data_IF_637455240269
#
_entry.id   IF_637455240269
#
_cell.length_a   1.000
_cell.length_b   1.000
_cell.length_c   1.000
_cell.angle_alpha   90.00
_cell.angle_beta   90.00
_cell.angle_gamma   90.00
#
_symmetry.space_group_name_H-M   'P 1'
#
loop_
_entity.id
_entity.type
_entity.pdbx_description
1 polymer ?
#
# COMPACT_ATOMS: atom_id res chain seq x y z
N UNK A 1 -17.69 1.36 -8.92
CA UNK A 1 -16.35 1.06 -7.95
C UNK A 1 -16.11 -0.04 -7.37
N UNK A 2 -16.46 -0.16 -6.23
CA UNK A 2 -15.74 -1.44 -5.52
C UNK A 2 -15.98 -2.71 -6.31
N UNK A 3 -17.59 -3.04 -6.69
CA UNK A 3 -17.94 -4.16 -7.41
C UNK A 3 -17.05 -5.00 -8.36
N UNK A 4 -16.65 -3.69 -9.30
CA UNK A 4 -15.93 -3.59 -10.54
C UNK A 4 -14.45 -3.96 -10.25
N UNK A 5 -13.74 -3.73 -9.34
CA UNK A 5 -12.48 -3.53 -8.67
C UNK A 5 -12.46 -4.83 -8.16
N UNK A 6 -13.15 -5.37 -7.02
CA UNK A 6 -13.26 -7.07 -6.92
C UNK A 6 -13.37 -7.85 -8.21
N UNK A 7 -14.37 -7.81 -9.30
CA UNK A 7 -14.27 -8.40 -10.58
C UNK A 7 -12.86 -8.49 -11.33
N UNK A 8 -12.06 -7.00 -11.34
CA UNK A 8 -10.74 -7.05 -12.23
C UNK A 8 -9.82 -7.40 -11.53
N UNK A 9 -9.72 -7.76 -9.96
CA UNK A 9 -8.86 -8.34 -9.11
C UNK A 9 -9.04 -10.01 -8.98
N UNK A 10 -10.20 -10.23 -9.18
CA UNK A 10 -10.22 -11.70 -9.34
C UNK A 10 -9.98 -12.30 -10.43
N UNK A 11 -10.46 -11.57 -11.50
CA UNK A 11 -10.41 -11.68 -13.06
C UNK A 11 -8.41 -11.93 -13.29
N UNK A 12 -7.95 -10.92 -12.83
CA UNK A 12 -5.97 -10.66 -12.64
C UNK A 12 -5.75 -12.43 -12.37
N UNK A 13 -5.82 -12.74 -11.00
CA UNK A 13 -5.68 -14.23 -10.46
C UNK A 13 -6.75 -15.40 -10.84
N UNK A 14 -7.48 -15.71 -11.31
CA UNK A 14 -8.16 -16.71 -11.93
C UNK A 14 -6.83 -17.40 -12.93
N UNK A 15 -5.71 -16.62 -13.58
CA UNK A 15 -4.13 -17.50 -14.80
C UNK A 15 -3.47 -18.15 -12.83
N UNK A 16 -3.49 -17.48 -12.00
CA UNK A 16 -2.44 -18.00 -11.02
C UNK A 16 -1.23 -17.18 -11.53
N UNK A 17 -1.35 -16.04 -11.39
CA UNK A 17 0.43 -15.18 -12.13
C UNK A 17 0.96 -15.51 -11.11
N UNK A 18 2.07 -15.51 -11.26
CA UNK A 18 3.36 -15.02 -10.33
C UNK A 18 3.63 -13.98 -10.55
N UNK A 19 2.93 -12.72 -11.30
CA UNK A 19 3.30 -11.41 -10.97
C UNK A 19 1.95 -10.54 -11.09
N UNK A 20 1.55 -9.52 -10.34
CA UNK A 20 0.02 -9.17 -9.87
C UNK A 20 1.00 -7.48 -9.93
N UNK A 21 0.28 -6.56 -11.13
CA UNK A 21 0.75 -5.49 -11.17
C UNK A 21 -0.52 -4.64 -11.00
N UNK A 22 -0.73 -3.59 -10.42
CA UNK A 22 -1.56 -2.79 -10.20
C UNK A 22 -1.23 -1.22 -10.25
N UNK A 23 -1.72 -0.36 -11.13
CA UNK A 23 -1.62 0.98 -11.22
C UNK A 23 -2.41 1.88 -10.05
N UNK A 24 -2.77 2.47 -9.16
CA UNK A 24 -3.99 3.30 -8.09
C UNK A 24 -4.89 2.32 -8.23
N UNK A 25 -5.09 1.36 -7.85
CA UNK A 25 -5.84 -0.07 -7.68
C UNK A 25 -7.10 0.48 -7.05
N UNK A 26 -7.05 1.47 -6.22
CA UNK A 26 -8.21 1.97 -4.78
C UNK A 26 -8.51 3.45 -4.71
N UNK A 27 -7.44 3.98 -5.44
CA UNK A 27 -7.63 5.64 -5.42
C UNK A 27 -9.09 5.99 -5.48
N UNK A 28 -9.90 5.71 -6.73
CA UNK A 28 -10.83 6.27 -6.97
C UNK A 28 -12.39 5.14 -5.57
N UNK A 29 -11.89 4.70 -4.97
CA UNK A 29 -12.70 3.67 -4.29
C UNK A 29 -13.00 5.01 -2.84
N UNK A 30 -14.19 4.61 -2.29
CA UNK A 30 -14.46 5.26 -1.05
C UNK A 30 -13.67 4.83 0.28
N UNK A 31 -13.43 5.45 1.38
CA UNK A 31 -12.61 5.00 2.57
C UNK A 31 -13.03 3.52 2.73
N UNK A 32 -14.65 3.15 2.79
CA UNK A 32 -14.89 1.81 3.55
C UNK A 32 -14.95 0.46 2.39
N UNK A 33 -14.75 1.13 0.99
CA UNK A 33 -14.32 0.25 0.25
C UNK A 33 -13.13 -0.25 -0.04
N UNK A 34 -12.60 0.95 0.18
CA UNK A 34 -10.79 0.70 0.03
C UNK A 34 -10.46 -0.09 1.04
N UNK A 35 -10.90 -0.33 2.20
CA UNK A 35 -10.37 -1.30 3.60
C UNK A 35 -11.01 -2.66 3.47
N UNK A 36 -12.13 -3.01 2.58
CA UNK A 36 -12.43 -3.97 2.38
C UNK A 36 -11.70 -4.79 0.73
N UNK A 37 -11.02 -3.60 0.01
CA UNK A 37 -10.45 -4.00 -1.23
C UNK A 37 -9.33 -4.63 -0.68
N UNK A 38 -8.11 -3.98 0.67
CA UNK A 38 -7.16 -3.93 0.81
C UNK A 38 -7.28 -5.48 1.58
N UNK A 39 -8.07 -5.51 2.25
CA UNK A 39 -8.57 -7.05 3.16
C UNK A 39 -8.49 -8.11 1.67
N UNK A 40 -9.04 -8.21 1.02
CA UNK A 40 -9.02 -8.65 0.21
C UNK A 40 -7.83 -9.42 -0.72
N UNK A 41 -7.14 -8.15 -1.18
CA UNK A 41 -5.80 -8.20 -1.91
C UNK A 41 -4.87 -8.89 -1.03
N UNK A 42 -4.88 -8.76 0.13
CA UNK A 42 -4.12 -9.68 1.27
C UNK A 42 -4.54 -11.31 1.86
N UNK A 43 -5.59 -11.85 1.10
CA UNK A 43 -6.70 -12.75 1.24
C UNK A 43 -6.17 -13.62 0.29
N UNK A 44 -5.83 -12.66 -0.72
CA UNK A 44 -5.65 -13.13 -2.68
C UNK A 44 -4.02 -13.56 -2.49
N UNK A 45 -3.56 -12.68 -2.19
CA UNK A 45 -1.76 -12.58 -2.19
C UNK A 45 -1.78 -13.93 -0.67
N UNK A 46 -2.28 -14.23 0.30
CA UNK A 46 -1.60 -15.50 1.08
C UNK A 46 -2.44 -16.42 0.56
N UNK A 47 -3.72 -16.71 -0.65
CA UNK A 47 -4.00 -17.95 -1.51
C UNK A 47 -2.98 -18.25 -2.34
N UNK A 48 -2.39 -17.10 -3.21
CA UNK A 48 -1.91 -17.36 -4.61
C UNK A 48 -0.88 -17.23 -4.76
N UNK A 49 -0.04 -16.72 -2.89
CA UNK A 49 1.01 -16.37 -3.95
C UNK A 49 1.76 -15.67 -4.27
N UNK A 50 0.91 -14.54 -5.14
CA UNK A 50 1.79 -13.67 -6.53
C UNK A 50 3.24 -12.67 -5.85
N UNK A 51 3.47 -12.54 -6.48
CA UNK A 51 4.69 -11.43 -6.10
C UNK A 51 3.70 -9.68 -6.75
N UNK A 52 3.50 -9.05 -6.03
CA UNK A 52 2.68 -7.89 -6.27
C UNK A 52 3.67 -6.49 -5.96
N UNK A 53 3.57 -5.62 -7.39
CA UNK A 53 3.95 -4.51 -6.95
C UNK A 53 2.89 -3.55 -7.35
N UNK A 54 2.35 -2.53 -6.63
CA UNK A 54 1.30 -1.79 -6.41
C UNK A 54 2.08 -0.27 -6.35
N UNK A 55 1.64 0.80 -7.59
CA UNK A 55 2.05 2.01 -7.63
C UNK A 55 0.61 2.93 -7.24
N UNK A 56 0.87 3.83 -6.22
CA UNK A 56 -0.16 4.17 -5.09
C UNK A 56 0.75 5.74 -4.87
N UNK A 57 -0.12 6.84 -4.88
CA UNK A 57 -0.12 7.82 -3.86
C UNK A 57 -0.28 7.92 -2.72
N UNK A 58 -0.76 7.28 -2.17
CA UNK A 58 -1.37 7.04 -1.00
C UNK A 58 -0.45 6.36 0.51
N UNK A 59 0.28 7.11 1.14
CA UNK A 59 1.54 6.66 1.88
C UNK A 59 1.04 5.60 3.13
N UNK A 60 -0.35 5.85 3.25
CA UNK A 60 -0.81 4.93 4.44
C UNK A 60 -1.25 3.86 3.79
N UNK A 61 -1.94 3.71 2.65
CA UNK A 61 -1.76 2.64 1.77
C UNK A 61 -0.54 1.39 1.53
N UNK A 62 0.75 2.30 1.30
CA UNK A 62 1.79 1.46 0.86
C UNK A 62 2.34 0.82 2.09
N UNK A 63 2.28 1.31 3.50
CA UNK A 63 2.68 0.99 4.35
C UNK A 63 1.98 -0.19 5.15
N UNK A 64 0.63 0.48 4.67
CA UNK A 64 -0.66 -1.09 5.41
C UNK A 64 0.03 -2.10 4.38
N UNK A 65 -0.04 -2.18 2.94
CA UNK A 65 -0.05 -3.11 1.76
C UNK A 65 1.11 -4.01 1.42
N UNK A 66 2.58 -2.94 1.36
CA UNK A 66 3.88 -3.72 1.11
C UNK A 66 4.94 -4.33 2.30
N UNK A 67 5.51 -4.81 1.58
CA UNK A 67 6.58 -5.69 1.95
C UNK A 67 7.95 -4.74 2.28
N UNK A 68 7.69 -3.91 1.27
CA UNK A 68 9.21 -2.69 0.88
C UNK A 68 8.02 -1.96 -0.34
N UNK A 69 8.70 -0.58 0.45
CA UNK A 69 8.45 0.35 -0.79
C UNK A 69 9.66 1.17 -1.02
N UNK A 70 9.32 1.58 -2.84
CA UNK A 70 9.93 2.08 -3.44
C UNK A 70 9.85 3.53 -3.63
N UNK A 71 10.72 4.48 -2.90
CA UNK A 71 10.06 5.95 -2.90
C UNK A 71 10.82 6.42 -4.96
N UNK A 72 10.10 7.25 -5.75
CA UNK A 72 10.55 7.78 -6.83
C UNK A 72 10.37 9.11 -6.80
N UNK A 73 11.85 9.85 -7.01
CA UNK A 73 11.47 10.94 -7.30
C UNK A 73 12.84 11.45 -7.96
N UNK A 74 12.11 12.46 -9.56
CA UNK A 74 13.14 13.03 -10.31
C UNK A 74 13.40 11.92 -11.36
N UNK A 75 12.53 10.56 -11.52
CA UNK A 75 13.37 10.04 -12.61
C UNK A 75 13.91 8.71 -12.04
N UNK A 76 14.24 8.86 -10.32
CA UNK A 76 15.51 7.80 -10.27
C UNK A 76 14.42 7.24 -8.92
N UNK A 77 15.01 6.18 -7.73
CA UNK A 77 14.58 5.40 -6.61
C UNK A 77 15.24 6.39 -5.63
N UNK A 78 14.50 7.64 -4.91
CA UNK A 78 14.76 7.95 -3.62
C UNK A 78 15.09 7.31 -2.26
N UNK A 79 14.53 6.57 -2.46
CA UNK A 79 14.54 5.35 -1.44
C UNK A 79 13.99 4.18 -1.44
N UNK A 80 14.64 3.14 -0.05
CA UNK A 80 14.26 2.42 -0.16
C UNK A 80 14.27 1.23 0.93
N UNK A 81 12.59 1.32 1.12
CA UNK A 81 12.50 0.88 2.88
C UNK A 81 11.65 -0.40 2.87
N UNK A 82 12.08 -1.30 3.76
CA UNK A 82 11.63 -2.26 4.44
C UNK A 82 10.75 -2.21 5.64
N UNK A 83 9.15 -2.85 5.09
CA UNK A 83 8.19 -2.40 5.83
C UNK A 83 8.08 -3.47 7.01
N UNK A 84 9.38 -3.29 8.06
CA UNK A 84 9.19 -4.66 9.18
C UNK A 84 8.38 -4.21 10.55
N UNK A 85 7.32 -4.96 9.98
CA UNK A 85 5.66 -4.90 11.19
C UNK A 85 4.68 -5.79 10.04
N UNK A 86 4.06 -6.68 11.21
CA UNK A 86 3.58 -7.96 10.80
C UNK A 86 2.25 -7.71 10.44
N UNK A 87 1.98 -8.20 9.61
CA UNK A 87 0.54 -7.82 9.04
C UNK A 87 -0.52 -8.94 9.59
N UNK A 88 -1.61 -8.49 9.63
CA UNK A 88 -2.12 -7.46 9.44
C UNK A 88 -1.64 -6.19 10.33
N UNK A 89 -1.12 -5.01 9.82
CA UNK A 89 -0.43 -3.95 10.17
C UNK A 89 -1.90 -3.41 11.40
N UNK A 90 -0.91 -2.82 12.15
CA UNK A 90 -2.18 -1.86 12.95
C UNK A 90 -1.77 -0.14 13.02
N UNK A 91 -2.69 0.43 12.89
CA UNK A 91 -2.14 2.32 12.31
C UNK A 91 -1.97 2.44 13.69
N UNK A 92 -2.13 2.27 14.83
CA UNK A 92 -1.56 2.62 16.18
C UNK A 92 -0.21 1.88 16.56
N UNK A 93 0.29 1.35 15.54
CA UNK A 93 1.35 1.16 16.00
C UNK A 93 2.71 2.19 15.75
N UNK A 94 3.77 2.62 16.94
CA UNK A 94 4.50 3.53 16.44
C UNK A 94 5.60 3.29 15.44
N UNK A 95 5.74 2.07 15.03
CA UNK A 95 6.59 1.65 13.64
C UNK A 95 5.87 2.31 12.68
N UNK A 96 4.36 2.17 12.24
CA UNK A 96 3.60 2.50 11.48
C UNK A 96 3.80 4.29 11.25
N UNK A 97 3.45 4.79 12.29
CA UNK A 97 4.28 6.08 11.87
C UNK A 97 5.50 6.91 12.00
N UNK A 98 6.45 5.93 12.45
CA UNK A 98 7.51 6.18 11.40
C UNK A 98 8.20 6.39 10.17
N UNK A 99 7.43 4.85 9.62
CA UNK A 99 7.66 4.68 8.70
C UNK A 99 6.72 5.61 7.79
N UNK A 100 5.55 5.81 8.08
CA UNK A 100 5.03 7.04 7.06
C UNK A 100 5.49 8.36 7.43
N UNK A 101 6.26 8.74 8.27
CA UNK A 101 6.80 9.73 8.91
C UNK A 101 7.73 10.15 7.51
N UNK A 102 8.80 8.95 7.32
CA UNK A 102 9.85 8.65 6.72
C UNK A 102 9.63 9.12 5.11
N UNK A 103 8.68 8.24 4.62
CA UNK A 103 8.11 8.28 3.18
C UNK A 103 7.84 9.56 3.11
N UNK A 104 6.89 10.16 3.89
CA UNK A 104 6.32 11.83 3.74
C UNK A 104 7.46 12.96 3.41
N UNK A 105 8.71 12.74 4.35
CA UNK A 105 10.15 13.22 4.40
C UNK A 105 10.29 13.45 2.55
N UNK A 106 10.67 12.15 2.19
CA UNK A 106 10.98 11.84 1.00
C UNK A 106 10.41 12.52 -0.08
N UNK A 107 9.23 12.20 0.42
CA UNK A 107 8.15 13.16 -0.71
C UNK A 107 8.14 14.54 -0.65
N UNK A 108 9.16 15.53 0.14
CA UNK A 108 8.81 16.43 -0.06
C UNK A 108 7.81 17.42 0.56
N UNK A 109 7.19 16.12 1.76
CA UNK A 109 6.33 16.59 2.42
C UNK A 109 6.99 17.04 4.29
N UNK A 110 7.12 18.59 4.53
CA UNK A 110 7.37 18.43 6.10
C UNK A 110 6.70 18.40 7.10
N UNK A 111 6.53 17.02 7.62
CA UNK A 111 5.72 16.92 8.99
C UNK A 111 6.03 17.94 9.99
N UNK A 112 5.76 18.93 10.53
CA UNK A 112 6.02 19.87 11.33
C UNK A 112 5.36 19.16 12.77
N UNK A 113 6.20 19.44 13.43
CA UNK A 113 6.14 18.36 14.77
C UNK A 113 4.33 19.16 15.53
N UNK A 114 3.36 18.46 15.89
CA UNK A 114 2.38 19.16 16.66
C UNK A 114 2.69 19.19 17.70
N UNK A 115 2.62 20.51 18.23
CA UNK A 115 2.69 21.00 19.42
C UNK A 115 1.80 20.84 20.23
N UNK A 116 2.12 19.74 21.39
CA UNK A 116 1.30 19.94 22.29
C UNK A 116 0.22 20.63 22.67
N UNK A 117 -0.97 21.15 22.44
CA UNK A 117 -1.79 22.20 23.11
C UNK A 117 -1.77 21.64 24.57
#
# INVERSE_FOLDING_TARGET
GGEQQRVALARSLVRDPELLLADEPFGALDALTRLRMHDLLRQLCARHQPAVLLVTHDVDEAVTLADRVLVLDNGGIAADIAIDIPTPRDHGDRRFGEIRSQLLRHLGVETKPVLPV
#
